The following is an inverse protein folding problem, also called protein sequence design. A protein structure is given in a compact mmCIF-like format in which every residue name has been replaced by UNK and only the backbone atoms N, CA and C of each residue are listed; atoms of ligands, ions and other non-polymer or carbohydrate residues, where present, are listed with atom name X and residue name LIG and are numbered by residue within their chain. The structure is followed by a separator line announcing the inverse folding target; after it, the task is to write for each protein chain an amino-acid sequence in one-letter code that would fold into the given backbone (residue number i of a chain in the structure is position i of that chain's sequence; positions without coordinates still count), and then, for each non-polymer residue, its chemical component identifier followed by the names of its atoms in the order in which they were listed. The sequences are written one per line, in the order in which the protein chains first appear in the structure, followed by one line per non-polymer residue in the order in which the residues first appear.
data_IF_316215354211
#
_entry.id   IF_316215354211
#
_cell.length_a   1.000
_cell.length_b   1.000
_cell.length_c   1.000
_cell.angle_alpha   90.00
_cell.angle_beta   90.00
_cell.angle_gamma   90.00
#
_symmetry.space_group_name_H-M   'P 1'
#
loop_
_entity.id
_entity.type
_entity.pdbx_description
1 polymer ?
#
# COMPACT_ATOMS: atom_id res chain seq x y z
N UNK A 1 18.88 -0.52 -7.49
CA UNK A 1 18.26 -0.24 -6.17
C UNK A 1 16.77 -1.40 -7.15
N UNK A 2 16.87 -2.56 -5.77
CA UNK A 2 15.58 -3.19 -6.20
C UNK A 2 14.40 -3.47 -5.39
N UNK A 3 13.29 -3.03 -5.66
CA UNK A 3 12.36 -3.30 -5.22
C UNK A 3 11.21 -4.75 -4.96
N UNK A 4 11.26 -5.19 -3.66
CA UNK A 4 10.71 -6.40 -3.51
C UNK A 4 9.52 -5.93 -2.21
N UNK A 5 9.33 -6.80 -1.73
CA UNK A 5 8.30 -7.04 -0.53
C UNK A 5 7.80 -8.11 0.41
N UNK A 6 6.69 -7.82 1.51
CA UNK A 6 6.74 -8.68 2.35
C UNK A 6 6.55 -10.16 2.01
N UNK A 7 5.99 -10.55 0.88
CA UNK A 7 6.37 -11.98 0.74
C UNK A 7 7.67 -12.51 0.33
N UNK A 8 8.66 -12.09 0.31
CA UNK A 8 9.46 -12.59 0.68
C UNK A 8 10.07 -13.44 2.25
N UNK A 9 8.96 -13.19 2.86
CA UNK A 9 9.19 -13.81 4.26
C UNK A 9 7.87 -14.69 4.45
N UNK A 10 7.50 -15.14 3.54
CA UNK A 10 6.24 -15.99 3.03
C UNK A 10 4.89 -15.95 3.73
N UNK A 11 4.33 -14.79 4.07
CA UNK A 11 3.38 -13.77 4.80
C UNK A 11 1.91 -14.26 3.84
N UNK A 12 1.84 -14.48 2.66
CA UNK A 12 1.03 -14.98 1.84
C UNK A 12 0.85 -16.44 1.82
N UNK A 13 1.88 -16.97 3.00
CA UNK A 13 1.58 -18.28 2.78
C UNK A 13 0.90 -18.82 4.38
N UNK A 14 1.52 -18.86 5.08
CA UNK A 14 1.18 -18.60 6.58
C UNK A 14 1.67 -17.40 7.39
N UNK A 15 0.88 -17.37 8.15
CA UNK A 15 1.40 -16.41 9.86
C UNK A 15 2.81 -16.39 9.84
N UNK A 16 3.68 -15.28 10.01
CA UNK A 16 5.03 -15.37 10.40
C UNK A 16 4.94 -14.98 11.89
N UNK A 17 6.50 -14.85 12.40
CA UNK A 17 6.74 -14.37 13.54
C UNK A 17 6.96 -12.55 13.58
N UNK A 18 6.51 -11.73 14.29
CA UNK A 18 6.63 -10.46 14.10
C UNK A 18 7.66 -9.42 15.17
N UNK A 19 8.48 -8.46 14.80
CA UNK A 19 8.53 -8.07 13.29
C UNK A 19 9.23 -9.29 12.78
N UNK A 20 8.64 -9.31 11.13
CA UNK A 20 10.01 -9.85 10.22
C UNK A 20 11.17 -9.15 10.42
N UNK A 21 12.55 -9.33 10.02
CA UNK A 21 13.74 -8.78 10.03
C UNK A 21 14.59 -9.72 8.71
N UNK A 22 14.97 -8.70 8.05
CA UNK A 22 15.95 -8.72 6.95
C UNK A 22 16.83 -10.18 7.18
N UNK A 23 17.83 -10.33 8.12
CA UNK A 23 18.66 -11.36 8.90
C UNK A 23 17.74 -12.82 8.66
N UNK A 24 16.73 -12.62 8.69
CA UNK A 24 16.10 -14.08 8.87
C UNK A 24 16.32 -15.40 7.40
N UNK A 25 16.68 -16.62 7.36
CA UNK A 25 16.84 -17.07 6.10
C UNK A 25 15.68 -17.08 5.11
N UNK A 26 16.06 -17.42 4.18
CA UNK A 26 15.12 -16.88 2.91
C UNK A 26 14.15 -18.15 3.42
N UNK A 27 12.48 -17.68 3.29
CA UNK A 27 12.11 -18.82 3.29
C UNK A 27 11.79 -19.67 2.11
N UNK A 28 11.90 -21.03 2.27
CA UNK A 28 11.49 -22.24 1.42
C UNK A 28 9.82 -22.12 0.50
N UNK A 29 9.98 -21.41 -0.38
CA UNK A 29 9.14 -21.57 -1.75
C UNK A 29 9.89 -20.65 -2.86
N UNK A 30 8.44 -21.39 -4.18
CA UNK A 30 8.59 -20.76 -5.14
C UNK A 30 8.74 -19.41 -4.66
N UNK A 31 9.54 -18.36 -5.18
CA UNK A 31 9.22 -17.18 -5.27
C UNK A 31 10.69 -15.88 -6.20
N UNK A 32 10.24 -15.83 -7.34
CA UNK A 32 10.90 -14.63 -8.29
C UNK A 32 11.75 -13.92 -7.47
N UNK A 33 11.58 -13.62 -6.44
CA UNK A 33 12.36 -12.61 -5.84
C UNK A 33 13.90 -13.15 -5.50
N UNK A 34 13.78 -14.41 -5.15
CA UNK A 34 15.46 -15.67 -5.02
C UNK A 34 15.96 -15.25 -6.41
N UNK A 35 15.60 -15.42 -7.75
CA UNK A 35 16.08 -15.34 -9.05
C UNK A 35 16.96 -13.98 -9.11
N UNK A 36 16.06 -12.73 -8.98
CA UNK A 36 15.81 -11.46 -8.58
C UNK A 36 17.47 -11.14 -7.70
N UNK A 37 17.50 -11.70 -6.44
CA UNK A 37 18.38 -11.47 -5.49
C UNK A 37 19.98 -12.51 -5.94
N UNK A 38 19.49 -13.49 -6.52
CA UNK A 38 20.97 -14.31 -7.20
C UNK A 38 21.19 -13.48 -8.26
N UNK A 39 20.55 -13.42 -9.18
CA UNK A 39 21.70 -12.70 -10.23
C UNK A 39 22.33 -11.47 -10.09
N UNK A 40 21.93 -10.54 -8.61
CA UNK A 40 22.14 -8.99 -8.46
C UNK A 40 23.63 -9.42 -7.59
N UNK A 41 23.44 -10.75 -7.03
CA UNK A 41 24.42 -10.83 -6.00
C UNK A 41 25.87 -11.58 -6.86
N UNK A 42 25.38 -12.53 -7.81
CA UNK A 42 26.32 -12.98 -9.30
C UNK A 42 26.85 -11.63 -9.81
N UNK A 43 26.22 -10.47 -10.19
CA UNK A 43 26.50 -9.30 -10.72
C UNK A 43 27.45 -8.30 -10.22
N UNK A 44 27.27 -8.61 -8.75
CA UNK A 44 27.85 -7.56 -8.17
C UNK A 44 29.43 -8.34 -7.81
N UNK A 45 29.34 -9.48 -7.61
CA UNK A 45 30.79 -10.27 -7.32
C UNK A 45 31.68 -10.20 -8.75
N UNK A 46 31.03 -9.78 -9.84
CA UNK A 46 31.97 -9.94 -11.30
C UNK A 46 31.73 -8.58 -11.79
N UNK A 47 31.53 -7.98 -10.88
CA UNK A 47 31.52 -5.76 -11.56
C UNK A 47 32.00 -5.23 -10.18
N UNK A 48 32.20 -3.99 -10.41
CA UNK A 48 32.06 -2.67 -9.58
C UNK A 48 30.64 -2.46 -9.46
N UNK A 49 30.01 -3.27 -9.03
CA UNK A 49 28.25 -3.25 -8.89
C UNK A 49 27.96 -3.23 -7.82
N UNK A 50 27.25 -2.40 -6.94
CA UNK A 50 26.48 -2.25 -5.74
C UNK A 50 25.49 -2.64 -6.30
N UNK A 51 24.23 -2.91 -5.27
CA UNK A 51 23.00 -2.77 -5.49
C UNK A 51 22.10 -2.25 -3.59
N UNK A 52 20.87 -2.68 -3.79
CA UNK A 52 20.09 -2.21 -2.18
C UNK A 52 18.61 -2.89 -2.84
N UNK A 53 18.53 -3.68 -1.76
CA UNK A 53 16.75 -4.29 -2.37
C UNK A 53 15.64 -3.59 -1.36
N UNK A 54 14.71 -3.06 -0.94
CA UNK A 54 13.59 -2.63 -0.31
C UNK A 54 12.73 -3.46 -0.36
N UNK A 55 12.21 -3.91 0.71
CA UNK A 55 10.98 -4.60 1.20
C UNK A 55 9.74 -3.84 1.65
N UNK A 56 8.89 -3.37 1.07
CA UNK A 56 8.14 -2.68 1.63
C UNK A 56 7.12 -3.17 1.91
N UNK A 57 6.28 -2.26 2.73
CA UNK A 57 5.01 -2.94 3.09
C UNK A 57 3.75 -2.33 2.07
N UNK A 58 2.37 -2.35 2.35
CA UNK A 58 1.42 -1.62 1.03
C UNK A 58 1.89 -0.19 0.99
N UNK A 59 2.21 -0.40 -0.52
CA UNK A 59 2.67 1.35 -0.85
C UNK A 59 1.48 1.78 -0.99
N UNK A 60 1.38 3.27 -1.15
CA UNK A 60 0.28 4.22 -1.25
C UNK A 60 0.90 5.16 -2.05
N UNK A 61 -0.02 5.74 -3.28
CA UNK A 61 0.81 6.92 -3.64
C UNK A 61 -0.03 6.94 -4.86
N UNK A 62 -0.42 8.52 -5.88
CA UNK A 62 -1.18 8.76 -6.26
C UNK A 62 -0.61 8.25 -8.22
N UNK A 63 -1.40 6.69 -8.46
CA UNK A 63 -1.05 6.19 -9.91
C UNK A 63 -2.30 5.35 -9.97
N UNK A 64 -2.29 5.54 -11.29
CA UNK A 64 -3.93 4.88 -12.38
C UNK A 64 -3.41 3.62 -12.62
N UNK A 65 -4.50 3.03 -12.29
CA UNK A 65 -4.42 1.25 -13.43
C UNK A 65 -3.26 0.69 -12.67
N UNK A 66 -2.81 0.95 -11.47
CA UNK A 66 -2.32 0.10 -11.13
C UNK A 66 -2.87 -1.37 -10.18
N UNK A 67 -2.14 -2.07 -9.82
CA UNK A 67 -2.78 -3.73 -9.80
C UNK A 67 -3.48 -3.42 -8.37
N UNK A 68 -2.52 -2.68 -7.55
CA UNK A 68 -2.57 -2.44 -6.15
C UNK A 68 -2.42 -1.17 -5.48
N UNK A 69 -3.48 -0.43 -5.72
CA UNK A 69 -3.47 1.02 -5.46
C UNK A 69 -4.57 1.27 -4.97
N UNK A 70 -4.93 1.46 -3.39
CA UNK A 70 -6.38 1.43 -2.70
C UNK A 70 -6.62 3.30 -2.58
N UNK A 71 -5.80 3.90 -3.36
CA UNK A 71 -6.08 5.34 -3.47
C UNK A 71 -7.08 5.46 -4.36
N UNK A 72 -7.07 5.56 -5.68
CA UNK A 72 -8.04 5.59 -6.42
C UNK A 72 -9.48 4.78 -6.35
N UNK A 73 -9.17 3.69 -5.49
CA UNK A 73 -10.30 2.96 -4.67
C UNK A 73 -11.58 3.87 -3.66
N UNK A 74 -10.44 4.49 -2.81
CA UNK A 74 -11.56 5.26 -2.29
C UNK A 74 -12.07 6.27 -2.33
N UNK A 75 -11.11 6.83 -3.36
CA UNK A 75 -11.72 8.17 -4.16
C UNK A 75 -13.18 7.85 -4.59
N UNK A 76 -12.78 6.88 -5.75
CA UNK A 76 -13.99 6.52 -6.49
C UNK A 76 -15.04 5.88 -5.62
N UNK A 77 -14.69 5.32 -4.47
CA UNK A 77 -15.92 4.84 -3.45
C UNK A 77 -16.84 6.10 -2.97
N UNK A 78 -15.48 6.87 -2.38
CA UNK A 78 -16.36 8.53 -1.78
C UNK A 78 -17.14 9.22 -2.76
N UNK A 79 -16.62 9.48 -3.96
CA UNK A 79 -17.20 10.52 -4.90
C UNK A 79 -18.55 9.65 -5.30
N UNK A 80 -18.86 8.11 -5.37
CA UNK A 80 -19.79 7.55 -5.71
C UNK A 80 -21.52 7.61 -4.60
N UNK A 81 -20.85 7.11 -2.83
CA UNK A 81 -21.49 7.62 -1.95
C UNK A 81 -22.01 8.79 -1.80
N UNK A 82 -21.04 10.11 -2.20
CA UNK A 82 -21.42 11.53 -2.42
C UNK A 82 -22.78 11.66 -3.34
N UNK A 83 -22.63 11.58 -4.55
CA UNK A 83 -23.62 11.57 -5.55
C UNK A 83 -24.96 10.59 -5.40
N UNK A 84 -24.89 9.06 -4.18
CA UNK A 84 -25.52 8.85 -3.86
C UNK A 84 -26.43 9.37 -2.90
N UNK A 85 -25.92 10.28 -1.96
CA UNK A 85 -25.94 10.94 -1.09
C UNK A 85 -25.71 10.23 0.58
N UNK A 86 -25.21 9.31 0.15
CA UNK A 86 -24.75 8.62 1.13
C UNK A 86 -23.31 8.36 2.06
N UNK A 87 -23.35 8.39 2.97
CA UNK A 87 -22.19 8.61 4.03
C UNK A 87 -21.00 7.38 3.62
N UNK A 88 -19.77 7.82 3.78
CA UNK A 88 -18.90 7.11 3.40
C UNK A 88 -18.40 6.21 4.54
N UNK A 89 -19.06 5.20 4.89
CA UNK A 89 -18.84 4.02 5.39
C UNK A 89 -17.62 3.22 5.64
N UNK A 90 -17.14 2.78 6.59
CA UNK A 90 -16.20 2.20 6.45
C UNK A 90 -16.59 0.26 6.17
N UNK A 91 -16.12 -0.16 5.16
CA UNK A 91 -16.69 -1.19 4.15
C UNK A 91 -15.46 -3.00 4.39
N UNK A 92 -14.85 -2.37 5.78
CA UNK A 92 -13.76 -3.36 5.93
C UNK A 92 -14.18 -4.55 7.26
N UNK A 93 -14.25 -5.74 7.02
CA UNK A 93 -14.15 -6.72 7.98
C UNK A 93 -13.39 -6.39 9.30
N UNK A 94 -12.87 -7.87 10.44
CA UNK A 94 -12.32 -8.04 11.21
C UNK A 94 -10.91 -6.63 11.18
N UNK A 95 -10.94 -6.07 12.24
CA UNK A 95 -9.65 -5.30 12.75
C UNK A 95 -8.56 -5.98 12.72
N UNK A 96 -7.91 -5.52 11.96
CA UNK A 96 -5.98 -5.97 12.16
C UNK A 96 -4.92 -4.51 12.06
N UNK A 97 -3.80 -4.98 12.77
CA UNK A 97 -2.83 -3.74 12.60
C UNK A 97 -1.61 -3.92 10.89
N UNK A 98 -1.93 -3.14 10.69
CA UNK A 98 -1.04 -3.09 8.93
C UNK A 98 0.20 -1.81 8.82
N UNK A 99 1.40 -1.88 8.03
CA UNK A 99 1.90 -1.14 7.98
C UNK A 99 1.83 -0.25 6.75
N UNK A 100 1.84 1.04 6.46
CA UNK A 100 2.09 1.76 5.47
C UNK A 100 3.48 1.63 4.58
N UNK A 101 3.73 2.46 3.18
CA UNK A 101 4.65 3.13 2.91
C UNK A 101 4.05 3.92 2.12
N UNK A 102 4.50 5.35 2.21
CA UNK A 102 4.30 6.56 1.30
C UNK A 102 5.18 6.35 -0.28
N UNK A 103 4.83 6.43 -1.01
CA UNK A 103 5.39 6.67 -2.77
C UNK A 103 6.18 7.78 -2.68
N UNK A 104 6.52 8.48 -1.72
CA UNK A 104 7.69 9.60 -1.76
C UNK A 104 8.65 9.00 -0.48
N UNK A 105 8.00 8.60 0.60
CA UNK A 105 9.01 8.34 1.25
C UNK A 105 9.83 7.01 0.53
N UNK A 106 9.36 6.08 -0.38
CA UNK A 106 9.77 5.20 -0.85
C UNK A 106 10.49 5.95 -1.85
N UNK A 107 10.56 6.44 -2.63
CA UNK A 107 11.58 7.62 -3.85
C UNK A 107 12.47 8.59 -2.61
N UNK A 108 12.33 8.50 -1.75
CA UNK A 108 13.62 9.48 -0.88
C UNK A 108 14.55 7.74 -0.25
N UNK A 109 13.92 6.82 0.14
CA UNK A 109 14.93 5.97 0.50
C UNK A 109 15.79 5.02 -0.95
N UNK A 110 15.03 5.46 -2.12
CA UNK A 110 15.99 5.13 -3.37
C UNK A 110 17.10 6.03 -3.57
N UNK A 111 16.69 7.25 -3.43
CA UNK A 111 17.95 8.76 -3.58
C UNK A 111 18.67 8.56 -2.43
N UNK A 112 18.27 7.85 -0.88
CA UNK A 112 19.37 8.34 -0.05
C UNK A 112 20.39 6.91 -0.52
N UNK A 113 19.47 5.44 -0.95
CA UNK A 113 20.16 4.29 -1.14
C UNK A 113 21.52 4.62 -2.31
N UNK A 114 20.98 5.79 -2.99
CA UNK A 114 22.22 6.11 -4.38
C UNK A 114 23.46 6.37 -3.80
N UNK A 115 23.52 7.16 -2.53
CA UNK A 115 24.27 7.88 -2.27
C UNK A 115 25.41 7.41 -0.87
N UNK A 116 24.80 6.48 0.21
CA UNK A 116 24.59 6.38 1.50
C UNK A 116 25.55 4.42 1.36
N UNK A 117 27.23 4.44 1.54
CA UNK A 117 27.64 3.86 1.48
C UNK A 117 27.57 2.43 2.13
N UNK A 118 26.83 2.76 3.29
CA UNK A 118 25.84 1.89 4.12
C UNK A 118 24.96 0.88 3.56
N UNK A 119 24.13 1.53 2.54
CA UNK A 119 23.13 1.00 1.65
C UNK A 119 23.89 -0.28 0.50
N UNK A 120 25.13 -0.35 0.23
CA UNK A 120 25.26 -1.19 -0.58
C UNK A 120 25.66 -2.65 -0.18
N UNK A 121 25.10 -3.30 -1.22
CA UNK A 121 24.95 -4.72 -0.98
C UNK A 121 23.98 -5.71 -0.12
N UNK A 122 22.77 -4.45 0.11
CA UNK A 122 21.98 -4.41 1.58
C UNK A 122 20.47 -4.61 1.06
N UNK A 123 19.45 -5.27 1.75
CA UNK A 123 18.54 -5.50 2.15
C UNK A 123 17.97 -4.61 3.37
N UNK A 124 16.45 -3.84 3.21
CA UNK A 124 15.64 -3.34 3.73
C UNK A 124 14.34 -3.82 3.90
N UNK A 125 14.07 -3.92 5.03
CA UNK A 125 12.55 -3.48 5.43
C UNK A 125 12.06 -1.94 5.09
N UNK A 126 11.31 -1.49 4.64
CA UNK A 126 10.57 0.12 4.70
C UNK A 126 9.08 0.08 5.07
N UNK A 127 8.80 0.97 6.15
CA UNK A 127 7.58 1.20 6.36
C UNK A 127 7.59 3.27 6.49
N UNK A 128 6.30 3.72 7.33
CA UNK A 128 6.35 4.90 7.32
C UNK A 128 6.46 5.12 8.43
N UNK A 129 6.92 4.20 9.19
CA UNK A 129 7.28 4.33 10.63
C UNK A 129 6.47 4.07 11.58
N UNK A 130 5.04 3.98 11.45
CA UNK A 130 4.09 3.62 12.50
C UNK A 130 3.04 2.44 12.03
N UNK A 131 1.87 2.02 12.83
CA UNK A 131 1.56 0.96 12.48
C UNK A 131 -0.28 1.62 12.48
N UNK A 132 -1.12 1.12 11.59
CA UNK A 132 -2.56 1.46 11.72
C UNK A 132 -3.54 0.65 11.63
N UNK A 133 -4.76 0.96 11.65
CA UNK A 133 -6.17 -0.33 11.82
C UNK A 133 -6.42 0.65 10.49
N UNK A 134 -7.57 0.26 9.54
CA UNK A 134 -7.99 0.89 8.77
C UNK A 134 -9.18 1.64 9.11
N UNK A 135 -10.35 0.79 10.51
CA UNK A 135 -11.30 1.55 10.87
C UNK A 135 -10.80 2.56 11.77
N UNK A 136 -9.45 2.65 12.42
CA UNK A 136 -8.96 4.09 13.21
C UNK A 136 -8.57 5.43 12.10
N UNK A 137 -8.15 4.98 10.84
CA UNK A 137 -7.15 6.34 9.96
C UNK A 137 -9.01 6.02 8.66
N UNK A 138 -10.05 6.29 9.25
CA UNK A 138 -11.16 6.10 8.28
C UNK A 138 -11.84 7.36 8.34
N UNK A 139 -11.79 8.05 9.45
CA UNK A 139 -12.34 9.46 10.08
C UNK A 139 -11.62 10.36 9.27
N UNK A 140 -10.06 10.06 9.44
CA UNK A 140 -8.94 10.95 8.66
C UNK A 140 -9.16 11.03 7.11
N UNK A 141 -9.66 10.03 6.51
CA UNK A 141 -9.33 9.96 5.42
C UNK A 141 -10.69 10.40 4.51
N UNK A 142 -12.25 10.11 5.26
CA UNK A 142 -13.40 10.72 5.45
C UNK A 142 -12.67 12.44 5.02
N UNK A 143 -12.33 13.02 5.95
CA UNK A 143 -12.14 14.19 6.23
C UNK A 143 -11.72 14.62 5.28
N UNK A 144 -10.10 13.84 4.45
CA UNK A 144 -9.57 14.57 3.85
C UNK A 144 -10.27 14.35 2.30
N UNK A 145 -11.33 13.54 1.86
CA UNK A 145 -12.29 13.42 1.05
C UNK A 145 -13.33 14.48 1.20
N UNK A 146 -13.83 15.31 2.03
CA UNK A 146 -14.60 16.20 2.70
C UNK A 146 -16.27 15.14 2.53
N UNK A 147 -15.80 13.99 2.81
CA UNK A 147 -17.30 13.15 3.45
C UNK A 147 -17.24 13.27 4.87
N UNK A 148 -18.64 12.88 4.33
CA UNK A 148 -19.12 12.73 6.31
C UNK A 148 -18.88 10.81 6.40
N UNK A 149 -18.05 10.27 7.75
CA UNK A 149 -18.59 8.48 7.85
C UNK A 149 -19.99 8.78 8.63
N UNK A 150 -20.07 7.37 7.94
CA UNK A 150 -21.64 6.56 8.81
C UNK A 150 -21.25 5.52 9.51
N UNK A 151 -22.49 4.77 9.83
CA UNK A 151 -22.16 3.20 10.51
C UNK A 151 -21.77 2.50 9.51
N UNK A 152 -20.55 2.16 9.94
CA UNK A 152 -20.33 0.23 9.47
C UNK A 152 -20.63 -0.27 8.15
N UNK A 153 -20.55 -0.06 7.47
CA UNK A 153 -21.27 -1.22 6.00
C UNK A 153 -20.32 -2.39 5.58
N UNK A 154 -20.25 -3.46 6.11
CA UNK A 154 -19.46 -4.72 5.55
C UNK A 154 -19.91 -4.87 4.22
N UNK A 155 -18.75 -4.28 3.13
CA UNK A 155 -19.21 -4.94 1.65
C UNK A 155 -17.84 -5.27 1.25
N UNK A 156 -17.79 -6.13 -0.06
CA UNK A 156 -17.02 -5.66 -0.97
C UNK A 156 -16.70 -4.42 -2.34
N UNK A 157 -15.71 -4.05 -1.78
CA UNK A 157 -15.41 -2.60 -2.65
C UNK A 157 -15.92 -2.88 -4.18
N UNK A 158 -15.24 -4.03 -4.42
CA UNK A 158 -14.96 -4.45 -6.16
C UNK A 158 -16.35 -4.92 -6.64
N UNK A 159 -17.10 -5.15 -5.81
CA UNK A 159 -18.45 -5.70 -6.23
C UNK A 159 -19.84 -4.33 -6.41
N UNK A 160 -19.21 -3.76 -4.96
CA UNK A 160 -19.93 -2.38 -4.95
C UNK A 160 -19.79 -1.11 -5.90
N UNK A 161 -18.45 -0.72 -6.39
CA UNK A 161 -18.13 0.03 -7.06
C UNK A 161 -18.42 -0.74 -8.72
N UNK A 162 -17.69 -1.93 -9.58
CA UNK A 162 -18.55 -2.13 -10.45
C UNK A 162 -20.20 -2.40 -11.05
N UNK A 163 -20.80 -2.27 -10.16
CA UNK A 163 -22.31 -2.14 -10.06
C UNK A 163 -22.65 -1.16 -10.45
N UNK A 164 -21.69 0.51 -10.27
CA UNK A 164 -22.12 1.51 -10.38
C UNK A 164 -21.35 2.24 -11.53
N UNK A 165 -20.52 1.81 -12.26
CA UNK A 165 -19.90 2.38 -13.18
C UNK A 165 -20.19 3.13 -14.21
N UNK A 166 -21.96 3.17 -14.84
CA UNK A 166 -22.51 3.96 -15.55
C UNK A 166 -22.34 5.21 -14.44
N UNK A 167 -22.67 5.26 -13.07
CA UNK A 167 -22.50 6.03 -12.41
C UNK A 167 -21.58 7.07 -12.13
N UNK A 168 -20.19 6.20 -12.01
CA UNK A 168 -19.02 6.63 -11.99
C UNK A 168 -19.01 7.51 -13.12
N UNK A 169 -19.06 7.26 -14.87
CA UNK A 169 -19.00 7.68 -16.29
C UNK A 169 -19.42 8.53 -15.83
N UNK A 170 -20.76 8.92 -15.38
CA UNK A 170 -21.32 10.44 -15.64
C UNK A 170 -21.04 11.35 -14.57
N UNK A 171 -20.60 10.56 -13.14
CA UNK A 171 -19.38 11.71 -12.92
C UNK A 171 -18.12 12.26 -13.50
N UNK A 172 -17.75 11.52 -14.11
CA UNK A 172 -16.09 11.64 -13.66
C UNK A 172 -16.89 12.78 -15.83
N UNK A 173 -18.18 12.84 -16.71
CA UNK A 173 -18.09 13.62 -17.59
C UNK A 173 -18.46 14.63 -17.02
N UNK A 174 -19.29 15.07 -15.38
CA UNK A 174 -19.66 15.70 -15.06
C UNK A 174 -18.69 17.19 -14.65
N UNK A 175 -17.92 16.12 -13.85
CA UNK A 175 -16.48 16.74 -13.36
C UNK A 175 -15.31 16.98 -14.14
N UNK A 176 -15.39 16.53 -15.48
CA UNK A 176 -14.32 16.48 -16.19
C UNK A 176 -12.76 15.82 -15.52
N UNK A 177 -13.23 14.97 -14.87
CA UNK A 177 -12.24 13.46 -14.55
C UNK A 177 -11.61 13.17 -15.96
N UNK A 178 -10.47 12.94 -15.91
CA UNK A 178 -9.10 12.23 -16.25
C UNK A 178 -9.57 10.57 -16.99
N UNK A 179 -10.26 10.04 -16.44
CA UNK A 179 -10.45 8.47 -16.61
C UNK A 179 -12.04 8.05 -16.50
N UNK A 180 -12.88 8.42 -17.21
CA UNK A 180 -14.28 7.98 -17.38
C UNK A 180 -14.54 6.18 -17.44
N UNK A 181 -13.66 5.92 -17.97
CA UNK A 181 -13.70 4.19 -17.83
C UNK A 181 -13.01 3.79 -16.03
N UNK A 182 -14.02 3.50 -14.60
CA UNK A 182 -13.89 2.94 -13.68
C UNK A 182 -12.81 1.82 -13.56
N UNK A 183 -12.82 0.50 -14.65
CA UNK A 183 -12.61 -0.62 -14.86
C UNK A 183 -10.45 -0.14 -15.20
N UNK A 184 -10.35 0.98 -16.21
CA UNK A 184 -9.07 1.32 -16.38
C UNK A 184 -8.30 2.18 -15.11
N UNK A 185 -9.46 3.10 -14.31
CA UNK A 185 -9.14 3.52 -13.04
C UNK A 185 -8.37 2.35 -12.49
N UNK A 186 -8.98 1.72 -11.87
CA UNK A 186 -9.06 0.95 -10.83
C UNK A 186 -8.10 -0.12 -10.81
N UNK A 187 -7.81 -0.83 -12.00
CA UNK A 187 -7.74 -2.18 -12.31
C UNK A 187 -8.12 -3.44 -11.69
N UNK A 188 -7.18 -4.54 -10.91
CA UNK A 188 -7.26 -4.90 -9.81
C UNK A 188 -7.25 -4.62 -8.63
N UNK A 189 -7.25 -3.13 -8.38
CA UNK A 189 -7.14 -2.35 -7.06
C UNK A 189 -8.27 -2.69 -6.23
N UNK A 190 -9.20 -2.13 -6.55
CA UNK A 190 -10.41 -2.82 -5.58
C UNK A 190 -10.69 -4.09 -4.77
N UNK A 191 -10.12 -5.33 -5.54
CA UNK A 191 -9.97 -6.53 -5.33
C UNK A 191 -8.82 -6.38 -3.96
N UNK A 192 -7.67 -5.92 -4.60
CA UNK A 192 -6.50 -5.49 -3.59
C UNK A 192 -7.12 -5.14 -2.21
N UNK A 193 -7.76 -3.92 -2.17
CA UNK A 193 -8.57 -3.07 -0.98
C UNK A 193 -9.44 -3.98 -0.44
N UNK A 194 -9.98 -5.13 -1.22
CA UNK A 194 -10.87 -6.10 -0.35
C UNK A 194 -10.38 -6.75 0.66
N UNK A 195 -9.05 -7.37 -0.01
CA UNK A 195 -7.95 -7.89 0.83
C UNK A 195 -7.52 -7.25 1.81
N UNK A 196 -7.13 -6.03 1.62
CA UNK A 196 -6.32 -5.37 2.71
C UNK A 196 -6.99 -5.00 3.65
N UNK A 197 -8.56 -4.79 3.41
CA UNK A 197 -9.70 -4.37 4.46
C UNK A 197 -10.27 -5.66 5.08
N UNK A 198 -9.67 -6.64 5.01
CA UNK A 198 -10.25 -8.30 5.27
C UNK A 198 -11.88 -8.19 5.10
N UNK A 199 -12.48 -7.65 3.83
CA UNK A 199 -13.63 -7.68 3.39
C UNK A 199 -14.89 -8.77 3.63
N UNK A 200 -15.54 -8.70 4.31
CA UNK A 200 -16.46 -9.80 5.14
C UNK A 200 -16.01 -11.19 5.37
N UNK A 201 -14.54 -10.47 6.14
CA UNK A 201 -13.71 -11.56 7.35
C UNK A 201 -14.25 -11.22 8.49
N UNK A 202 -14.79 -12.71 8.68
CA UNK A 202 -15.04 -12.23 10.40
C UNK A 202 -13.63 -12.62 11.33
N UNK A 203 -12.61 -12.89 10.50
CA UNK A 203 -11.39 -13.35 11.38
C UNK A 203 -10.08 -11.89 10.60
N UNK A 204 -9.50 -11.71 11.78
CA UNK A 204 -8.68 -10.74 11.52
C UNK A 204 -7.35 -11.75 11.26
N UNK A 205 -6.96 -10.98 10.25
CA UNK A 205 -5.47 -11.61 9.26
C UNK A 205 -4.70 -11.71 10.51
N UNK A 206 -3.82 -12.34 9.98
CA UNK A 206 -2.39 -12.44 11.00
C UNK A 206 -1.22 -11.48 10.99
N UNK A 207 -0.71 -10.72 11.89
CA UNK A 207 -0.22 -9.81 11.75
C UNK A 207 0.82 -10.06 10.94
N UNK A 208 1.41 -9.19 10.05
CA UNK A 208 2.43 -9.49 9.27
C UNK A 208 3.60 -7.95 8.93
N UNK A 209 3.86 -7.40 10.20
CA UNK A 209 4.80 -6.60 10.73
C UNK A 209 6.02 -6.86 10.72
N UNK A 210 6.67 -5.72 9.80
CA UNK A 210 8.42 -5.61 9.82
C UNK A 210 9.35 -4.66 10.57
N UNK A 211 10.49 -5.06 10.72
CA UNK A 211 11.64 -4.18 11.48
C UNK A 211 12.44 -3.65 10.77
N UNK A 212 12.04 -2.04 11.02
CA UNK A 212 13.10 -1.28 9.90
C UNK A 212 13.76 -0.58 10.66
N UNK A 213 14.38 -1.54 11.92
CA UNK A 213 15.65 -1.05 12.82
C UNK A 213 17.04 -1.26 11.74
N UNK A 214 16.94 -1.88 11.40
CA UNK A 214 18.38 -2.43 10.27
C UNK A 214 18.17 -0.80 9.62
N UNK A 215 17.59 -0.28 8.93
CA UNK A 215 17.74 0.63 7.90
C UNK A 215 17.96 2.29 8.69
N UNK A 216 16.98 2.41 9.92
CA UNK A 216 17.61 3.22 10.42
C UNK A 216 18.77 3.28 11.29
N UNK A 217 19.55 2.21 11.41
CA UNK A 217 21.04 2.13 11.77
C UNK A 217 21.86 2.70 10.47
N UNK A 218 21.43 1.75 9.45
CA UNK A 218 22.29 2.70 8.17
C UNK A 218 22.05 3.95 8.02
N UNK A 219 21.58 4.89 8.59
CA UNK A 219 21.54 6.36 8.59
C UNK A 219 19.90 6.90 7.76
N UNK A 220 19.22 6.16 7.32
CA UNK A 220 17.95 6.40 6.93
C UNK A 220 17.29 6.58 8.06
N UNK A 221 16.77 8.09 8.42
CA UNK A 221 15.54 8.20 9.54
C UNK A 221 14.58 8.83 8.91
N UNK A 222 14.36 9.00 7.73
CA UNK A 222 12.85 9.82 7.45
C UNK A 222 11.89 8.29 7.83
N UNK A 223 10.74 9.32 7.89
CA UNK A 223 9.27 9.20 8.74
C UNK A 223 8.23 9.47 8.04
N UNK A 224 7.00 8.82 7.77
CA UNK A 224 5.58 9.33 7.37
C UNK A 224 4.39 9.48 8.76
N UNK A 225 3.75 9.70 8.85
CA UNK A 225 3.08 10.02 9.73
C UNK A 225 1.72 9.27 8.66
N UNK A 226 0.88 7.68 8.58
CA UNK A 226 0.14 7.39 7.76
C UNK A 226 -1.12 8.15 7.91
N UNK A 227 -1.45 8.42 8.81
CA UNK A 227 -2.95 9.56 8.76
C UNK A 227 -2.54 11.06 8.02
N UNK A 228 -1.39 11.54 8.28
CA UNK A 228 -0.98 12.78 7.49
C UNK A 228 -0.99 12.32 5.84
N UNK A 229 -0.64 11.21 5.96
CA UNK A 229 0.20 10.66 4.23
C UNK A 229 -1.53 10.35 4.03
N UNK A 230 -2.45 9.89 4.33
CA UNK A 230 -4.01 9.99 3.67
C UNK A 230 -4.44 11.14 3.48
N UNK A 231 -3.98 12.10 3.90
CA UNK A 231 -5.12 13.33 4.25
C UNK A 231 -3.87 14.33 3.20
N UNK A 232 -2.72 14.22 2.78
CA UNK A 232 -1.79 14.81 1.46
C UNK A 232 -2.18 14.26 0.16
N UNK A 233 -2.49 12.60 0.83
CA UNK A 233 -2.68 12.37 -1.02
C UNK A 233 -3.88 12.54 -1.48
N UNK A 234 -5.04 12.49 -0.69
CA UNK A 234 -6.41 12.86 -1.21
C UNK A 234 -6.57 14.30 -1.37
N UNK A 235 -5.91 15.37 -0.41
CA UNK A 235 -5.87 16.85 -1.03
C UNK A 235 -5.18 17.30 -2.39
N UNK A 236 -4.23 16.45 -2.72
CA UNK A 236 -3.97 16.37 -4.48
C UNK A 236 -4.90 15.56 -4.76
N UNK A 237 -5.72 14.93 -5.34
CA UNK A 237 -6.60 14.55 -6.02
C UNK A 237 -7.87 15.08 -5.88
N UNK A 238 -7.95 16.32 -4.95
CA UNK A 238 -9.17 17.12 -5.52
C UNK A 238 -8.86 18.36 -6.29
N UNK A 239 -7.37 18.61 -5.99
CA UNK A 239 -7.04 19.76 -7.22
C UNK A 239 -7.15 19.77 -8.36
#
# INVERSE_FOLDING_TARGET
TLLQGTKAYGVHLRPIAVPARERWPRNQHENFYWLQEDFLRERSRETDFGFTIFRPQIIFGDAIGAAMNIIPVLGAYAAIRREERLPFAYTGGADYTLEAVDARLLARAFRWAAHAPSAHDETFNLTNGDVFVWRNVWPAIARALGAETGEPEPMRLADYLFARKDLWRDIATKHGLVEPDLGKLLGRSAEYADYCMASLSGRAAPPALVSTIKLRQAGFGDYIDTEDMFAEIFAQCVD
#
